data_IF_033487478241
#
_entry.id   IF_033487478241
#
_cell.length_a   1.000
_cell.length_b   1.000
_cell.length_c   1.000
_cell.angle_alpha   90.00
_cell.angle_beta   90.00
_cell.angle_gamma   90.00
#
_symmetry.space_group_name_H-M   'P 1'
#
loop_
_entity.id
_entity.type
_entity.pdbx_description
1 polymer ?
#
# COMPACT_ATOMS: atom_id res chain seq x y z
N UNK A 1 29.54 6.03 -34.87
CA UNK A 1 28.86 4.56 -35.04
C UNK A 1 27.27 4.38 -35.39
N UNK A 2 27.16 4.52 -34.08
CA UNK A 2 25.59 4.22 -33.94
C UNK A 2 24.38 4.31 -35.12
N UNK A 3 24.70 5.84 -35.50
CA UNK A 3 24.03 6.13 -36.86
C UNK A 3 24.51 5.60 -37.96
N UNK A 4 25.97 5.63 -38.06
CA UNK A 4 26.51 4.70 -39.34
C UNK A 4 26.10 3.06 -39.18
N UNK A 5 25.79 2.51 -37.91
CA UNK A 5 25.54 0.79 -38.32
C UNK A 5 23.71 0.91 -38.71
N UNK A 6 23.18 1.61 -38.31
CA UNK A 6 21.34 2.13 -38.62
C UNK A 6 21.17 2.46 -40.09
N UNK A 7 21.87 3.97 -39.93
CA UNK A 7 21.41 4.09 -41.42
C UNK A 7 22.46 3.66 -42.67
N UNK A 8 23.19 3.70 -42.85
CA UNK A 8 24.34 3.20 -44.05
C UNK A 8 24.57 1.56 -43.84
N UNK A 9 24.51 0.81 -43.15
CA UNK A 9 24.63 -0.80 -42.76
C UNK A 9 23.31 -1.62 -42.69
N UNK A 10 22.24 -0.55 -42.25
CA UNK A 10 20.59 -1.25 -42.14
C UNK A 10 20.76 -2.55 -41.36
N UNK A 11 21.30 -2.15 -39.82
CA UNK A 11 21.34 -3.14 -38.83
C UNK A 11 19.90 -3.18 -38.17
N UNK A 12 19.47 -4.17 -38.11
CA UNK A 12 18.15 -4.08 -37.22
C UNK A 12 18.32 -3.69 -36.02
N UNK A 13 17.34 -2.63 -35.36
CA UNK A 13 18.10 -1.78 -34.47
C UNK A 13 17.35 -2.74 -33.11
N UNK A 14 16.36 -3.65 -33.44
CA UNK A 14 15.80 -4.86 -32.45
C UNK A 14 16.29 -6.71 -32.56
N UNK A 15 17.68 -6.13 -33.63
CA UNK A 15 18.55 -7.57 -33.48
C UNK A 15 18.84 -7.84 -31.89
N UNK A 16 18.99 -9.11 -31.26
CA UNK A 16 19.76 -9.71 -30.23
C UNK A 16 20.66 -10.12 -30.05
N UNK A 17 21.72 -10.27 -29.29
CA UNK A 17 23.01 -10.74 -29.01
C UNK A 17 22.79 -12.12 -28.14
N UNK A 18 23.68 -12.94 -27.88
CA UNK A 18 23.58 -14.48 -27.88
C UNK A 18 23.40 -14.31 -26.74
N UNK A 19 23.57 -13.37 -25.84
CA UNK A 19 22.47 -13.10 -24.64
C UNK A 19 21.13 -12.55 -24.48
N UNK A 20 20.06 -12.57 -25.88
CA UNK A 20 19.01 -11.93 -25.91
C UNK A 20 18.89 -10.36 -25.64
N UNK A 21 20.15 -9.72 -25.39
CA UNK A 21 19.83 -8.28 -25.36
C UNK A 21 19.88 -7.10 -26.59
N UNK A 22 18.80 -6.68 -26.50
CA UNK A 22 18.91 -5.44 -27.89
C UNK A 22 20.15 -4.08 -27.26
N UNK A 23 20.07 -3.76 -28.15
CA UNK A 23 21.19 -2.33 -28.35
C UNK A 23 20.30 -1.50 -27.41
N UNK A 24 19.37 -1.30 -27.64
CA UNK A 24 18.43 -0.30 -26.11
C UNK A 24 18.68 -0.90 -24.84
N UNK A 25 18.65 -2.04 -24.46
CA UNK A 25 19.07 -2.37 -23.09
C UNK A 25 20.81 -2.05 -22.94
N UNK A 26 21.68 -2.85 -23.98
CA UNK A 26 23.08 -1.87 -24.10
C UNK A 26 23.40 -0.39 -23.87
N UNK A 27 22.53 0.03 -24.76
CA UNK A 27 22.66 1.77 -24.21
C UNK A 27 22.30 2.15 -23.06
N UNK A 28 21.39 1.19 -22.33
CA UNK A 28 20.85 1.81 -21.09
C UNK A 28 21.47 1.29 -20.07
N UNK A 29 22.23 0.33 -19.81
CA UNK A 29 23.12 -0.63 -18.85
C UNK A 29 24.53 1.06 -19.37
N UNK A 30 24.69 0.64 -20.24
CA UNK A 30 26.04 1.97 -20.30
C UNK A 30 25.67 3.60 -20.18
N UNK A 31 24.66 3.55 -19.52
CA UNK A 31 24.00 5.08 -19.43
C UNK A 31 24.33 5.86 -20.51
N UNK A 32 23.88 5.81 -21.86
CA UNK A 32 24.25 6.40 -23.17
C UNK A 32 23.04 7.07 -23.56
N UNK A 33 22.38 7.74 -22.96
CA UNK A 33 21.13 9.05 -23.25
C UNK A 33 20.72 9.04 -24.53
N UNK A 34 21.89 9.75 -24.92
CA UNK A 34 22.16 9.97 -26.61
C UNK A 34 21.87 8.82 -27.73
N UNK A 35 22.61 7.46 -27.12
CA UNK A 35 22.25 6.59 -28.19
C UNK A 35 20.83 6.08 -28.08
N UNK A 36 20.60 5.74 -26.59
CA UNK A 36 19.31 5.57 -26.45
C UNK A 36 18.18 6.10 -26.86
N UNK A 37 17.81 7.32 -26.95
CA UNK A 37 17.06 8.11 -27.92
C UNK A 37 17.19 7.64 -28.79
N UNK A 38 18.42 7.92 -29.68
CA UNK A 38 18.51 7.80 -31.37
C UNK A 38 17.67 6.50 -31.61
N UNK A 39 18.37 5.40 -30.94
CA UNK A 39 17.67 4.07 -31.39
C UNK A 39 16.11 4.02 -31.17
N UNK A 40 15.42 4.89 -29.77
CA UNK A 40 13.84 4.89 -29.54
C UNK A 40 13.26 5.36 -31.24
N UNK A 41 14.33 6.44 -31.53
CA UNK A 41 13.78 7.65 -32.76
C UNK A 41 13.91 6.80 -33.99
N UNK A 42 14.79 5.31 -33.86
CA UNK A 42 14.97 4.80 -35.26
C UNK A 42 13.97 3.41 -35.04
N UNK A 43 13.11 3.51 -34.20
CA UNK A 43 12.06 1.99 -34.27
C UNK A 43 12.68 1.19 -33.30
N UNK A 44 13.77 1.45 -32.63
CA UNK A 44 13.85 0.42 -31.12
C UNK A 44 12.08 0.07 -30.21
N UNK A 45 11.76 -0.91 -30.29
CA UNK A 45 10.96 -1.65 -29.56
C UNK A 45 11.00 -1.42 -27.92
N UNK A 46 10.57 -0.19 -27.61
CA UNK A 46 10.68 0.21 -25.98
C UNK A 46 9.88 -0.80 -24.88
N UNK A 47 9.59 -2.16 -25.60
CA UNK A 47 8.63 -3.25 -24.56
C UNK A 47 9.08 -4.16 -24.78
N UNK A 48 10.42 -4.27 -25.41
CA UNK A 48 11.36 -5.70 -25.90
C UNK A 48 11.48 -5.76 -24.66
N UNK A 49 11.37 -7.04 -23.89
CA UNK A 49 11.48 -7.62 -22.56
C UNK A 49 13.04 -8.54 -23.05
N UNK A 50 13.97 -8.21 -21.69
CA UNK A 50 15.42 -8.78 -21.23
C UNK A 50 15.13 -10.38 -21.51
N UNK A 51 16.08 -11.03 -21.06
CA UNK A 51 15.86 -12.95 -20.68
C UNK A 51 15.63 -12.84 -19.69
N UNK A 52 15.43 -12.01 -18.98
CA UNK A 52 14.66 -12.29 -17.75
C UNK A 52 13.40 -11.89 -17.07
N UNK A 53 13.01 -11.29 -18.55
CA UNK A 53 11.17 -10.68 -18.50
C UNK A 53 11.14 -9.23 -18.57
N UNK A 54 12.46 -8.92 -18.43
CA UNK A 54 12.48 -6.98 -17.77
C UNK A 54 11.93 -6.67 -18.80
N UNK A 55 11.09 -5.56 -19.46
CA UNK A 55 10.90 -4.49 -20.12
C UNK A 55 12.10 -3.65 -19.68
N UNK A 56 12.31 -3.02 -20.60
CA UNK A 56 13.83 -1.66 -20.54
C UNK A 56 12.62 -0.68 -19.12
N UNK A 57 11.73 -0.51 -19.15
CA UNK A 57 10.69 0.23 -18.19
C UNK A 57 11.29 0.20 -16.90
N UNK A 58 11.08 -1.51 -16.55
CA UNK A 58 11.39 -2.24 -15.32
C UNK A 58 13.04 -1.69 -15.09
N UNK A 59 13.85 -1.75 -15.67
CA UNK A 59 15.51 -1.44 -15.03
C UNK A 59 15.41 0.00 -15.38
N UNK A 60 14.94 1.23 -16.01
CA UNK A 60 14.92 2.06 -15.98
C UNK A 60 14.18 3.10 -14.49
N UNK A 61 13.20 2.19 -14.20
CA UNK A 61 12.67 3.05 -13.20
C UNK A 61 13.49 2.18 -11.93
N UNK A 62 13.89 1.15 -11.65
CA UNK A 62 15.01 0.32 -10.93
C UNK A 62 16.20 1.42 -10.75
N UNK A 63 16.61 1.49 -11.25
CA UNK A 63 18.47 2.60 -11.54
C UNK A 63 17.44 3.72 -11.74
N UNK A 64 16.45 4.26 -11.19
CA UNK A 64 16.69 5.70 -11.35
C UNK A 64 17.00 6.48 -12.60
N UNK A 65 17.09 6.24 -13.48
CA UNK A 65 17.49 6.56 -14.90
C UNK A 65 16.34 7.68 -15.59
N UNK A 66 15.98 8.50 -14.84
CA UNK A 66 14.58 9.06 -15.26
C UNK A 66 14.70 9.96 -16.19
N UNK A 67 15.56 10.01 -17.05
CA UNK A 67 15.44 10.80 -18.87
C UNK A 67 15.02 9.75 -19.56
N UNK A 68 15.73 8.49 -19.41
CA UNK A 68 15.33 7.03 -20.57
C UNK A 68 13.77 6.32 -19.64
N UNK A 69 13.40 6.72 -18.63
CA UNK A 69 11.83 6.62 -18.41
C UNK A 69 10.95 7.47 -18.93
N UNK A 70 11.39 8.73 -18.79
CA UNK A 70 10.80 9.55 -20.10
C UNK A 70 10.58 9.54 -21.47
N UNK A 71 11.69 8.82 -21.65
CA UNK A 71 12.42 8.93 -23.30
C UNK A 71 11.22 7.71 -23.79
N UNK A 72 11.29 6.18 -22.62
CA UNK A 72 9.78 5.38 -22.78
C UNK A 72 8.72 5.40 -23.01
N UNK A 73 8.15 5.69 -21.59
CA UNK A 73 6.88 6.55 -22.21
C UNK A 73 6.51 7.13 -23.05
N UNK A 74 7.58 8.38 -23.19
CA UNK A 74 7.44 9.10 -24.49
C UNK A 74 7.25 8.32 -25.57
N UNK A 75 7.45 7.18 -25.74
CA UNK A 75 7.66 6.38 -27.22
C UNK A 75 6.64 4.84 -27.15
N UNK A 76 5.57 5.17 -26.15
CA UNK A 76 4.30 4.33 -25.79
C UNK A 76 5.12 3.24 -25.40
N UNK A 77 6.19 3.25 -24.40
CA UNK A 77 6.09 2.27 -24.34
C UNK A 77 4.81 1.78 -23.00
N UNK A 78 4.45 0.23 -22.54
CA UNK A 78 3.37 0.45 -21.52
C UNK A 78 3.65 0.39 -20.12
N UNK A 79 3.05 1.46 -19.27
CA UNK A 79 3.21 1.93 -18.24
C UNK A 79 3.66 1.29 -16.79
N UNK A 80 2.64 -0.24 -17.04
CA UNK A 80 2.54 -1.09 -16.34
C UNK A 80 3.02 -2.56 -16.92
N UNK A 81 3.64 -3.02 -17.46
CA UNK A 81 4.53 -4.04 -17.96
C UNK A 81 4.78 -4.90 -16.28
N UNK A 82 4.49 -6.30 -16.33
CA UNK A 82 4.26 -6.71 -15.56
C UNK A 82 5.34 -8.07 -15.14
N UNK A 83 6.31 -8.55 -14.40
CA UNK A 83 7.20 -9.26 -14.16
C UNK A 83 7.07 -10.21 -12.75
N UNK A 84 7.44 -10.80 -12.60
CA UNK A 84 7.66 -11.74 -11.38
C UNK A 84 8.07 -10.75 -10.15
N UNK A 85 8.39 -9.61 -10.19
CA UNK A 85 9.50 -8.71 -9.75
C UNK A 85 8.16 -7.36 -9.30
N UNK A 86 7.07 -8.11 -9.93
CA UNK A 86 5.95 -6.74 -10.57
C UNK A 86 6.24 -5.40 -11.43
N UNK A 87 5.10 -4.81 -11.08
CA UNK A 87 5.72 -3.11 -12.31
C UNK A 87 6.62 -2.37 -12.28
N UNK A 88 6.79 -1.94 -13.34
CA UNK A 88 7.93 -0.59 -13.06
C UNK A 88 7.93 0.07 -11.28
N UNK A 89 6.57 0.49 -11.23
CA UNK A 89 6.54 1.27 -10.04
C UNK A 89 6.86 0.87 -8.80
N UNK A 90 6.32 -0.89 -8.92
CA UNK A 90 7.19 -1.90 -7.50
C UNK A 90 8.39 -2.03 -7.33
N UNK A 91 9.12 -1.70 -8.70
CA UNK A 91 10.74 -1.87 -8.89
C UNK A 91 11.43 -0.12 -8.45
N UNK A 92 10.81 0.58 -8.70
CA UNK A 92 11.18 2.13 -8.47
C UNK A 92 10.82 2.05 -6.49
N UNK A 93 10.04 1.60 -6.24
CA UNK A 93 9.30 1.96 -4.87
C UNK A 93 10.70 0.53 -3.60
N UNK A 94 10.65 -0.58 -4.61
CA UNK A 94 11.93 -1.51 -3.98
C UNK A 94 13.62 -0.60 -3.71
N UNK A 95 14.05 -0.34 -4.79
CA UNK A 95 14.94 0.58 -4.92
C UNK A 95 15.08 2.03 -4.57
N UNK A 96 13.75 2.31 -4.07
CA UNK A 96 13.69 3.98 -3.12
C UNK A 96 13.82 4.73 -4.04
N UNK A 97 13.09 4.77 -5.29
CA UNK A 97 13.81 5.78 -6.64
C UNK A 97 12.40 6.97 -6.87
N UNK A 98 12.32 7.69 -5.62
CA UNK A 98 11.42 8.83 -5.78
C UNK A 98 10.95 9.63 -7.22
N UNK A 99 12.08 9.75 -7.72
CA UNK A 99 11.84 11.12 -9.02
C UNK A 99 11.14 9.75 -10.24
N UNK A 100 11.72 8.62 -10.45
CA UNK A 100 11.42 7.51 -11.27
C UNK A 100 10.13 7.33 -10.92
N UNK A 101 9.53 7.43 -9.93
CA UNK A 101 8.10 7.16 -9.00
C UNK A 101 7.07 8.22 -9.70
N UNK A 102 7.82 9.68 -9.45
CA UNK A 102 6.86 10.51 -9.80
C UNK A 102 6.43 11.00 -11.03
N UNK A 103 7.51 10.21 -12.00
CA UNK A 103 7.21 10.01 -13.36
C UNK A 103 6.44 9.06 -13.71
N UNK A 104 6.34 7.96 -13.25
CA UNK A 104 5.77 6.72 -13.69
C UNK A 104 4.62 7.14 -13.18
N UNK A 105 3.72 7.26 -11.73
CA UNK A 105 2.89 7.79 -11.19
C UNK A 105 1.53 9.32 -12.29
N UNK A 106 2.72 9.88 -12.86
CA UNK A 106 2.42 11.13 -13.64
C UNK A 106 2.39 10.62 -14.95
N UNK A 107 2.31 9.63 -15.64
CA UNK A 107 1.84 8.51 -16.36
C UNK A 107 1.00 7.49 -16.26
N UNK A 108 0.11 7.56 -15.38
CA UNK A 108 -0.92 6.88 -14.68
C UNK A 108 -0.56 5.43 -14.18
N UNK A 109 0.56 5.41 -13.94
CA UNK A 109 0.70 4.04 -13.44
C UNK A 109 0.15 3.53 -12.22
N UNK A 110 -0.73 2.06 -12.18
CA UNK A 110 -1.42 2.03 -11.28
C UNK A 110 -0.68 1.82 -9.67
N UNK A 111 -0.86 2.51 -8.89
CA UNK A 111 -0.14 2.61 -7.39
C UNK A 111 -0.86 1.29 -6.59
N UNK A 112 -2.16 1.07 -7.15
CA UNK A 112 -2.72 0.21 -6.19
C UNK A 112 -2.43 -1.37 -6.79
N UNK A 113 -1.76 -1.86 -7.79
CA UNK A 113 -1.52 -2.73 -8.71
C UNK A 113 -1.08 -3.96 -8.07
N UNK A 114 -1.57 -4.97 -7.35
CA UNK A 114 -1.01 -6.14 -6.66
C UNK A 114 -0.64 -7.45 -7.56
N UNK A 115 0.64 -7.28 -6.81
CA UNK A 115 1.73 -8.26 -7.06
C UNK A 115 1.83 -9.29 -6.19
N UNK A 116 1.61 -10.63 -6.21
CA UNK A 116 1.80 -11.43 -5.33
C UNK A 116 1.58 -11.29 -4.34
N UNK A 117 0.53 -10.91 -4.33
CA UNK A 117 -1.04 -9.66 -2.99
C UNK A 117 0.24 -8.28 -2.39
N UNK A 118 1.45 -7.72 -3.15
CA UNK A 118 2.33 -6.88 -2.45
C UNK A 118 1.74 -5.64 -3.62
N UNK A 119 1.38 -4.31 -3.01
CA UNK A 119 1.70 -3.12 -3.68
C UNK A 119 2.86 -2.59 -3.88
N UNK A 120 2.82 -1.47 -4.68
CA UNK A 120 4.38 -0.51 -4.68
C UNK A 120 4.36 0.09 -3.32
N UNK A 121 3.58 0.22 -2.34
CA UNK A 121 3.00 1.02 -1.53
C UNK A 121 3.91 -0.15 -0.46
N UNK A 122 3.64 -1.10 -0.02
CA UNK A 122 4.07 -2.49 0.12
C UNK A 122 5.99 -2.27 0.43
N UNK A 123 6.16 -1.81 -1.03
CA UNK A 123 7.99 -2.22 -0.88
C UNK A 123 8.55 -1.16 0.08
N UNK A 124 8.02 0.73 -0.48
CA UNK A 124 8.02 1.31 -0.20
C UNK A 124 8.65 1.62 1.50
N UNK A 125 7.44 1.06 2.04
CA UNK A 125 7.87 1.12 3.60
C UNK A 125 8.41 -0.46 4.21
N UNK A 126 8.33 -1.56 3.51
CA UNK A 126 9.60 -2.18 3.74
C UNK A 126 11.36 -1.96 3.67
N UNK A 127 11.28 -1.01 2.66
CA UNK A 127 12.53 -0.64 2.54
C UNK A 127 12.73 0.74 3.41
N UNK A 128 11.49 1.08 4.02
CA UNK A 128 11.92 2.17 4.70
C UNK A 128 11.69 3.77 4.33
N UNK A 129 11.67 3.52 2.67
CA UNK A 129 11.30 4.92 2.15
C UNK A 129 10.51 5.70 1.99
N UNK A 130 10.46 6.72 3.03
CA UNK A 130 9.44 7.79 3.35
C UNK A 130 9.69 8.45 1.87
N UNK A 131 9.92 9.06 1.18
CA UNK A 131 9.67 9.72 -0.34
C UNK A 131 8.36 9.24 -0.88
N UNK A 132 9.05 7.70 -1.00
CA UNK A 132 8.29 6.93 -1.78
C UNK A 132 7.08 6.65 -1.21
N UNK A 133 6.98 6.32 -0.17
CA UNK A 133 5.58 6.04 0.59
C UNK A 133 5.10 7.32 0.95
N UNK A 134 5.32 8.29 0.74
CA UNK A 134 4.64 10.11 0.54
C UNK A 134 4.00 9.90 -0.66
N UNK A 135 4.64 9.45 -1.55
CA UNK A 135 4.41 9.62 -3.22
C UNK A 135 3.04 8.81 -3.51
N UNK A 136 3.00 7.64 -2.92
CA UNK A 136 2.40 6.70 -3.57
C UNK A 136 0.86 6.61 -2.19
N UNK A 137 1.07 7.30 -1.14
CA UNK A 137 -0.16 7.65 -0.48
C UNK A 137 -1.08 9.20 -1.04
N UNK A 138 -0.22 10.03 -1.26
CA UNK A 138 -0.40 10.84 -2.01
C UNK A 138 -1.77 10.53 -3.79
N UNK A 139 -0.57 9.91 -4.44
CA UNK A 139 -1.29 9.30 -5.78
C UNK A 139 -2.94 8.28 -4.74
N UNK A 140 -3.09 7.85 -4.02
CA UNK A 140 -4.10 7.25 -3.62
C UNK A 140 -4.30 5.44 -3.03
N UNK A 141 -2.66 5.43 -2.96
CA UNK A 141 -2.10 4.19 -2.59
C UNK A 141 -2.87 3.49 -1.14
N UNK A 142 -3.35 2.55 -1.53
CA UNK A 142 -3.80 2.01 -0.08
C UNK A 142 -3.09 1.02 0.35
N UNK A 143 -2.65 0.82 1.94
CA UNK A 143 -2.04 0.27 2.76
C UNK A 143 -2.76 -1.01 2.91
N UNK A 144 -2.90 -1.94 2.63
CA UNK A 144 -3.47 -3.52 3.06
C UNK A 144 -3.20 -3.62 4.62
N UNK A 145 -4.62 -3.81 5.81
CA UNK A 145 -4.38 -4.06 7.00
C UNK A 145 -3.21 -5.13 7.52
N UNK A 146 -3.49 -6.31 6.50
CA UNK A 146 -1.92 -7.55 7.21
C UNK A 146 -0.98 -7.16 7.18
N UNK A 147 -0.37 -6.02 6.21
CA UNK A 147 1.02 -5.39 5.89
C UNK A 147 1.38 -4.16 6.43
N UNK A 148 0.26 -3.55 7.44
CA UNK A 148 0.80 -2.41 8.27
C UNK A 148 1.21 -3.33 9.32
N UNK A 149 0.65 -4.78 9.75
CA UNK A 149 1.01 -5.35 11.09
C UNK A 149 2.65 -6.36 10.76
N UNK A 150 2.67 -6.73 9.45
CA UNK A 150 4.14 -7.24 8.98
C UNK A 150 5.23 -6.27 9.45
N UNK A 151 4.55 -4.67 8.89
CA UNK A 151 5.98 -3.94 9.29
C UNK A 151 6.32 -3.39 10.58
N UNK A 152 5.12 -3.44 11.28
CA UNK A 152 5.22 -3.16 12.60
C UNK A 152 5.91 -4.11 13.44
N UNK A 153 5.92 -5.56 13.24
CA UNK A 153 6.45 -6.40 13.60
C UNK A 153 7.94 -6.56 13.61
N UNK A 154 8.29 -6.58 12.25
CA UNK A 154 9.34 -6.36 11.83
C UNK A 154 10.27 -4.78 12.20
N UNK A 155 9.83 -3.91 12.70
CA UNK A 155 10.30 -2.48 13.32
C UNK A 155 11.58 -2.73 13.47
N UNK A 156 12.61 -2.41 13.80
CA UNK A 156 14.07 -2.78 14.65
C UNK A 156 14.29 -1.07 14.33
N UNK A 157 13.69 -0.56 12.88
CA UNK A 157 14.58 0.51 12.67
C UNK A 157 13.87 1.73 12.59
N UNK A 158 14.27 3.27 12.24
CA UNK A 158 13.50 4.35 12.76
C UNK A 158 12.61 4.50 11.45
N UNK A 159 12.93 4.20 10.40
CA UNK A 159 12.62 4.90 9.27
C UNK A 159 11.25 4.04 8.84
N UNK A 160 10.75 2.28 9.19
CA UNK A 160 10.08 2.21 8.63
C UNK A 160 8.59 2.93 10.09
N UNK A 161 8.91 3.44 11.02
CA UNK A 161 8.12 4.30 11.70
C UNK A 161 7.59 5.16 11.51
N UNK A 162 8.72 6.32 10.55
CA UNK A 162 8.38 7.47 9.80
C UNK A 162 7.23 6.96 8.82
N UNK A 163 7.94 5.92 8.01
CA UNK A 163 6.89 5.92 6.63
C UNK A 163 5.18 5.50 7.24
N UNK A 164 5.10 4.88 8.46
CA UNK A 164 4.02 4.74 9.22
C UNK A 164 3.51 5.77 9.50
N UNK A 165 4.45 6.84 10.24
CA UNK A 165 3.26 8.00 10.36
C UNK A 165 3.11 9.12 9.60
N UNK A 166 3.50 8.67 7.91
CA UNK A 166 2.78 9.60 7.23
C UNK A 166 1.86 8.81 6.43
N UNK A 167 1.97 7.60 6.97
CA UNK A 167 0.31 6.64 6.52
C UNK A 167 -0.88 6.84 8.11
N UNK A 168 -0.54 7.57 9.07
CA UNK A 168 -1.66 7.39 9.86
C UNK A 168 -1.27 9.13 10.06
N UNK A 169 -1.14 10.37 9.54
CA UNK A 169 -1.44 11.61 9.39
C UNK A 169 -1.49 12.04 10.92
N UNK A 170 -0.77 11.69 11.85
CA UNK A 170 -0.39 11.45 13.46
C UNK A 170 1.05 12.09 13.26
N UNK A 171 1.42 13.47 13.69
CA UNK A 171 1.96 14.45 14.55
C UNK A 171 2.75 14.02 15.53
N UNK A 172 2.81 12.52 15.58
CA UNK A 172 3.40 12.14 17.34
C UNK A 172 4.25 11.06 16.41
N UNK A 173 5.31 10.94 17.62
CA UNK A 173 6.59 10.03 17.36
C UNK A 173 5.92 9.18 18.10
N UNK A 174 6.09 7.82 17.05
CA UNK A 174 6.22 5.92 17.75
C UNK A 174 7.37 6.12 18.61
N UNK A 175 7.07 5.45 19.88
CA UNK A 175 7.88 5.18 20.64
C UNK A 175 7.99 3.89 20.73
N UNK A 176 8.50 2.60 20.83
CA UNK A 176 8.59 1.38 20.79
C UNK A 176 8.89 1.35 22.41
N UNK A 177 7.66 0.93 23.03
CA UNK A 177 7.50 0.22 24.53
C UNK A 177 9.11 -0.59 24.89
N UNK A 178 9.67 0.04 26.31
CA UNK A 178 10.51 -1.11 26.54
C UNK A 178 9.84 -1.84 27.42
N UNK A 179 9.92 -3.54 27.52
CA UNK A 179 9.05 -4.58 27.75
C UNK A 179 9.39 -4.53 29.52
N UNK A 180 10.12 -4.06 29.62
CA UNK A 180 11.08 -4.15 31.11
C UNK A 180 10.10 -3.16 31.99
N UNK A 181 9.27 -2.59 31.97
CA UNK A 181 8.19 -1.76 32.40
C UNK A 181 7.09 -2.16 32.74
N UNK A 182 6.61 -2.18 34.64
CA UNK A 182 5.41 -2.44 34.81
C UNK A 182 4.49 -1.78 34.22
N UNK A 183 3.27 -2.10 33.90
CA UNK A 183 2.05 -1.42 33.27
C UNK A 183 1.40 -1.02 34.53
N UNK A 184 1.19 0.59 34.29
CA UNK A 184 0.49 1.19 35.06
C UNK A 184 -1.36 0.95 34.80
N UNK A 185 -1.80 0.14 35.42
CA UNK A 185 -3.06 -0.36 35.15
C UNK A 185 -3.97 0.77 35.86
N UNK A 186 -3.54 1.67 36.97
CA UNK A 186 -4.65 2.68 37.30
C UNK A 186 -4.74 3.75 36.27
N UNK A 187 -3.39 4.12 35.78
CA UNK A 187 -3.26 5.11 34.40
C UNK A 187 -4.19 4.52 33.39
N UNK A 188 -4.08 3.30 32.87
CA UNK A 188 -4.67 3.00 31.79
C UNK A 188 -5.95 2.84 32.07
N UNK A 189 -6.76 2.53 33.17
CA UNK A 189 -8.34 2.51 33.65
C UNK A 189 -8.75 3.81 33.22
N UNK A 190 -7.86 5.20 33.88
CA UNK A 190 -8.40 6.64 33.76
C UNK A 190 -8.61 6.87 32.14
N UNK A 191 -7.24 6.59 31.49
CA UNK A 191 -7.53 6.93 29.74
C UNK A 191 -9.21 6.25 29.02
N UNK A 192 -8.94 5.20 29.83
CA UNK A 192 -10.21 4.17 29.16
C UNK A 192 -11.60 5.13 29.86
N UNK A 193 -11.62 5.51 31.05
CA UNK A 193 -12.61 5.62 31.60
C UNK A 193 -12.79 7.35 30.71
N UNK A 194 -11.67 8.44 30.36
CA UNK A 194 -11.49 9.42 29.57
C UNK A 194 -12.23 9.21 28.09
N UNK A 195 -11.57 8.15 27.58
CA UNK A 195 -12.06 7.78 26.27
C UNK A 195 -13.58 7.60 26.07
N UNK A 196 -14.10 6.41 27.09
CA UNK A 196 -15.63 6.24 26.97
C UNK A 196 -16.32 7.67 26.97
N UNK A 197 -16.27 8.75 27.71
CA UNK A 197 -16.94 9.61 28.25
C UNK A 197 -16.79 10.46 26.95
N UNK A 198 -15.25 10.80 26.57
CA UNK A 198 -15.14 11.36 24.89
C UNK A 198 -16.00 10.77 23.99
N UNK A 199 -16.67 9.26 23.74
CA UNK A 199 -17.35 8.98 22.73
C UNK A 199 -18.55 9.40 23.59
N UNK A 200 -19.05 9.18 24.81
CA UNK A 200 -20.88 9.51 24.70
C UNK A 200 -20.70 10.84 24.48
N UNK A 201 -19.97 11.30 24.24
CA UNK A 201 -19.77 12.85 24.00
C UNK A 201 -19.86 13.16 21.96
N UNK A 202 -19.15 12.39 21.41
CA UNK A 202 -19.13 12.20 20.21
C UNK A 202 -17.92 12.92 19.43
N UNK A 203 -17.60 13.18 20.88
CA UNK A 203 -16.01 13.48 20.55
C UNK A 203 -14.51 12.37 20.53
N UNK A 204 -15.31 12.21 19.10
CA UNK A 204 -14.38 10.59 18.55
C UNK A 204 -12.71 10.61 18.43
N UNK A 205 -12.34 12.07 18.48
CA UNK A 205 -10.90 12.49 17.74
C UNK A 205 -10.31 12.23 19.43
N UNK A 206 -11.10 13.13 20.36
CA UNK A 206 -10.52 12.84 21.37
C UNK A 206 -10.63 11.67 22.56
N UNK A 207 -11.33 10.79 22.20
CA UNK A 207 -11.69 9.69 22.35
C UNK A 207 -10.72 8.56 21.91
N UNK A 208 -9.92 8.99 20.49
CA UNK A 208 -8.79 7.92 20.04
C UNK A 208 -7.79 8.34 20.25
N UNK A 209 -7.41 9.98 20.92
CA UNK A 209 -6.41 10.33 21.49
C UNK A 209 -6.28 9.24 23.03
N UNK A 210 -6.98 9.41 23.89
CA UNK A 210 -7.16 9.02 24.92
C UNK A 210 -6.79 7.12 24.98
N UNK A 211 -7.43 6.79 24.25
CA UNK A 211 -7.12 5.28 23.78
C UNK A 211 -5.62 4.60 23.48
N UNK A 212 -5.15 5.60 22.69
CA UNK A 212 -3.85 5.47 22.46
C UNK A 212 -2.88 5.95 22.91
N UNK A 213 -3.12 6.47 23.98
CA UNK A 213 -2.10 6.84 25.37
C UNK A 213 -2.13 5.78 25.81
N UNK A 214 -3.47 4.96 25.90
CA UNK A 214 -3.77 3.88 27.10
C UNK A 214 -2.80 2.63 26.49
N UNK A 215 -2.53 2.53 24.76
CA UNK A 215 -2.11 1.31 24.57
C UNK A 215 -0.83 1.36 24.53
N UNK A 216 -0.11 2.81 24.73
CA UNK A 216 1.57 2.76 24.96
C UNK A 216 1.65 2.06 26.05
N UNK A 217 1.01 2.47 27.33
CA UNK A 217 0.74 1.89 28.13
C UNK A 217 0.35 0.24 28.41
N UNK A 218 -0.67 0.09 28.24
CA UNK A 218 -0.94 -1.78 27.62
C UNK A 218 -1.51 -2.02 26.46
N UNK A 219 -0.11 -2.28 25.62
CA UNK A 219 -0.32 -2.36 24.24
C UNK A 219 -1.14 -4.02 23.72
N UNK A 220 -1.14 -4.49 24.97
CA UNK A 220 -1.76 -6.02 25.01
C UNK A 220 -3.42 -6.11 24.86
N UNK A 221 -4.11 -4.85 25.27
CA UNK A 221 -5.42 -4.80 25.95
C UNK A 221 -6.23 -4.53 24.72
N UNK A 222 -6.65 -6.01 23.85
CA UNK A 222 -7.79 -5.98 23.13
C UNK A 222 -9.00 -4.83 23.01
N UNK A 223 -9.20 -4.59 23.97
CA UNK A 223 -10.50 -3.82 24.13
C UNK A 223 -10.11 -2.39 24.25
N UNK A 224 -8.98 -2.08 24.36
CA UNK A 224 -8.39 -0.49 23.57
C UNK A 224 -8.43 -0.75 21.85
N UNK A 225 -8.26 -1.69 21.38
CA UNK A 225 -8.03 -1.68 20.05
C UNK A 225 -9.78 -1.67 19.45
N UNK A 226 -10.63 -2.09 20.12
CA UNK A 226 -11.94 -2.22 19.53
C UNK A 226 -12.65 -0.55 19.88
N UNK A 227 -12.40 -0.31 20.49
CA UNK A 227 -12.42 1.28 20.92
C UNK A 227 -11.57 2.19 20.29
N UNK A 228 -11.21 2.06 20.18
CA UNK A 228 -10.45 3.15 19.48
C UNK A 228 -10.97 2.55 17.47
N UNK A 229 -11.00 1.95 16.95
CA UNK A 229 -11.68 1.14 15.89
C UNK A 229 -12.95 2.38 15.63
N UNK A 230 -13.46 1.86 17.11
CA UNK A 230 -14.70 2.54 16.51
C UNK A 230 -14.81 4.10 16.32
N UNK A 231 -13.74 4.87 17.08
CA UNK A 231 -13.55 6.04 16.60
C UNK A 231 -13.01 6.67 15.64
N UNK A 232 -12.33 5.64 15.23
CA UNK A 232 -12.11 6.04 13.52
C UNK A 232 -12.74 5.68 12.65
N UNK A 233 -14.23 4.86 12.88
CA UNK A 233 -14.68 4.90 11.94
C UNK A 233 -15.78 6.15 12.24
N UNK A 234 -15.64 7.14 13.30
CA UNK A 234 -16.64 8.28 12.88
C UNK A 234 -16.08 9.72 13.36
N UNK A 235 -14.81 9.87 12.79
CA UNK A 235 -13.50 10.92 12.84
C UNK A 235 -13.74 11.56 11.23
N UNK A 236 -13.80 12.60 11.09
CA UNK A 236 -14.04 13.12 10.18
C UNK A 236 -15.55 12.74 8.94
N UNK A 237 -15.45 13.62 7.48
CA UNK A 237 -16.24 13.29 6.81
C UNK A 237 -15.65 11.76 5.89
N UNK A 238 -16.72 10.50 6.38
CA UNK A 238 -16.23 9.35 5.32
C UNK A 238 -15.17 8.43 6.51
N UNK A 239 -14.74 8.66 7.98
CA UNK A 239 -13.80 7.85 8.65
C UNK A 239 -12.59 7.98 8.38
N UNK A 240 -12.08 7.27 9.27
CA UNK A 240 -10.46 6.50 9.06
C UNK A 240 -10.45 5.07 8.99
N UNK A 241 -10.72 4.85 7.60
CA UNK A 241 -10.99 3.74 7.64
C UNK A 241 -10.08 2.60 7.41
N UNK A 242 -9.09 2.70 7.54
CA UNK A 242 -7.57 2.10 7.52
C UNK A 242 -7.09 1.84 8.98
N UNK A 243 -7.49 2.63 9.73
CA UNK A 243 -7.08 2.50 11.05
C UNK A 243 -7.98 2.10 11.60
N UNK A 244 -9.34 1.64 11.32
CA UNK A 244 -10.11 1.00 11.77
C UNK A 244 -9.92 -0.43 11.64
N UNK A 245 -9.60 -0.85 10.70
CA UNK A 245 -9.48 -1.88 10.32
C UNK A 245 -8.15 -2.68 10.70
N UNK A 246 -6.64 -1.41 11.12
CA UNK A 246 -5.73 -2.05 11.65
C UNK A 246 -6.06 -2.14 13.29
N UNK A 247 -6.74 -1.60 14.36
CA UNK A 247 -7.57 -1.59 14.99
C UNK A 247 -8.45 -3.24 15.23
N UNK A 248 -9.01 -3.25 14.69
CA UNK A 248 -10.02 -3.93 14.15
C UNK A 248 -8.76 -5.58 14.66
N UNK A 249 -8.02 -5.62 13.15
CA UNK A 249 -6.93 -6.95 13.32
C UNK A 249 -6.27 -6.99 14.27
N UNK A 250 -5.21 -5.94 14.94
CA UNK A 250 -5.06 -6.11 16.49
C UNK A 250 -5.53 -6.57 17.57
N UNK A 251 -6.82 -6.18 17.64
CA UNK A 251 -8.16 -6.86 18.75
C UNK A 251 -8.02 -8.22 18.31
N UNK A 252 -8.47 -8.68 16.72
CA UNK A 252 -8.98 -9.97 16.47
C UNK A 252 -7.26 -11.16 17.21
N UNK A 253 -6.11 -10.50 16.74
CA UNK A 253 -5.08 -11.17 16.96
C UNK A 253 -5.18 -11.68 18.62
N UNK A 254 -5.66 -10.87 19.81
CA UNK A 254 -5.57 -10.65 20.44
C UNK A 254 -6.51 -11.43 21.35
N UNK A 255 -8.21 -11.25 20.34
CA UNK A 255 -9.36 -11.68 21.13
C UNK A 255 -9.67 -12.18 19.73
N UNK A 256 -9.62 -13.82 18.93
CA UNK A 256 -9.62 -14.07 18.40
C UNK A 256 -11.64 -14.29 18.23
N UNK A 257 -12.04 -14.67 19.32
CA UNK A 257 -13.52 -15.03 19.37
C UNK A 257 -14.16 -13.57 19.86
N UNK A 258 -13.64 -12.31 19.36
CA UNK A 258 -14.32 -11.41 20.11
C UNK A 258 -15.25 -10.60 18.65
N UNK A 259 -16.36 -10.71 18.74
CA UNK A 259 -17.74 -10.99 17.77
C UNK A 259 -17.34 -9.46 17.26
N UNK A 260 -17.13 -8.41 17.96
CA UNK A 260 -16.94 -7.02 17.93
C UNK A 260 -15.70 -6.59 16.84
N UNK A 261 -14.70 -7.76 17.31
CA UNK A 261 -13.52 -6.99 16.08
C UNK A 261 -13.93 -6.92 14.85
N UNK A 262 -14.37 -8.06 14.23
CA UNK A 262 -15.00 -8.78 12.79
C UNK A 262 -15.79 -7.55 12.84
N UNK A 263 -17.13 -7.06 13.68
CA UNK A 263 -17.80 -6.09 12.88
C UNK A 263 -16.72 -4.73 12.61
N UNK A 264 -16.37 -4.16 13.22
CA UNK A 264 -15.35 -3.30 12.98
C UNK A 264 -14.58 -3.09 11.93
N UNK A 265 -13.80 -4.62 11.55
CA UNK A 265 -13.21 -5.16 10.39
C UNK A 265 -14.19 -4.51 9.12
N UNK A 266 -15.79 -5.66 9.06
CA UNK A 266 -16.37 -5.20 8.15
C UNK A 266 -16.83 -3.84 7.47
N UNK A 267 -17.24 -3.08 8.77
CA UNK A 267 -17.50 -1.70 8.66
C UNK A 267 -15.94 -0.73 7.82
N UNK A 268 -14.90 -1.07 8.54
CA UNK A 268 -14.05 -0.26 7.99
C UNK A 268 -13.68 -1.01 6.07
N UNK A 269 -13.48 -2.15 5.72
CA UNK A 269 -13.42 -2.62 4.59
C UNK A 269 -15.19 -2.26 3.42
N UNK A 270 -16.21 -1.90 4.29
CA UNK A 270 -17.23 -1.79 3.52
C UNK A 270 -17.49 0.18 3.08
N UNK A 271 -16.54 0.79 3.94
CA UNK A 271 -15.92 2.16 4.00
C UNK A 271 -15.02 2.38 2.74
N UNK A 272 -14.09 1.45 2.78
CA UNK A 272 -12.88 1.04 1.82
C UNK A 272 -13.88 0.49 0.22
N UNK A 273 -15.05 0.07 0.27
CA UNK A 273 -15.70 -0.18 -0.77
C UNK A 273 -14.87 -1.83 -1.12
N UNK A 274 -14.58 -2.30 -0.24
CA UNK A 274 -13.83 -3.51 -0.59
C UNK A 274 -15.13 -5.02 0.30
N UNK A 275 -16.41 -4.64 -0.25
CA UNK A 275 -17.07 -5.20 -0.29
C UNK A 275 -17.52 -6.49 0.11
N UNK A 276 -17.11 -7.48 -0.66
CA UNK A 276 -16.52 -8.96 -0.64
C UNK A 276 -15.53 -9.63 0.99
N UNK A 277 -14.49 -8.40 1.14
CA UNK A 277 -14.03 -8.69 2.48
C UNK A 277 -14.81 -8.10 3.51
N UNK A 278 -15.96 -7.22 3.62
CA UNK A 278 -16.94 -7.00 4.21
C UNK A 278 -17.95 -7.85 4.77
N UNK A 279 -18.15 -8.71 3.52
CA UNK A 279 -19.03 -10.15 3.73
C UNK A 279 -18.59 -11.26 4.23
N UNK A 280 -17.04 -11.31 4.30
CA UNK A 280 -16.60 -12.13 4.91
C UNK A 280 -16.01 -12.26 6.09
N UNK A 281 -15.75 -10.99 6.91
CA UNK A 281 -15.55 -10.45 7.77
C UNK A 281 -16.96 -10.80 8.73
N UNK A 282 -18.00 -10.41 8.33
CA UNK A 282 -18.93 -10.39 9.32
C UNK A 282 -19.70 -11.98 8.98
N UNK A 283 -19.50 -12.55 7.81
CA UNK A 283 -19.72 -14.73 7.96
C UNK A 283 -19.00 -15.19 8.92
N UNK A 284 -17.61 -14.89 9.06
CA UNK A 284 -16.65 -15.15 10.76
C UNK A 284 -17.62 -15.21 11.60
N UNK A 285 -18.23 -13.49 11.85
CA UNK A 285 -19.16 -13.66 12.89
C UNK A 285 -20.39 -14.41 13.27
N UNK A 286 -21.29 -14.64 12.35
CA UNK A 286 -22.33 -15.58 12.01
C UNK A 286 -22.14 -16.41 12.47
N UNK A 287 -21.08 -17.77 12.38
CA UNK A 287 -20.54 -18.83 12.86
C UNK A 287 -20.23 -18.51 14.11
N UNK A 288 -20.08 -17.47 14.59
CA UNK A 288 -19.27 -17.63 15.91
C UNK A 288 -20.89 -17.29 17.07
N UNK A 289 -21.66 -16.23 16.53
CA UNK A 289 -22.97 -15.57 17.27
C UNK A 289 -23.91 -15.81 16.12
N UNK A 290 -24.79 -17.27 16.03
CA UNK A 290 -25.61 -17.41 14.66
C UNK A 290 -27.19 -16.48 15.26
N UNK A 291 -27.45 -16.06 15.18
CA UNK A 291 -29.04 -15.35 15.52
C UNK A 291 -28.63 -13.80 15.69
N UNK A 292 -27.71 -13.07 15.69
CA UNK A 292 -27.03 -11.50 16.15
C UNK A 292 -27.57 -11.13 14.93
N UNK A 293 -28.86 -10.38 15.40
CA UNK A 293 -29.33 -9.51 14.28
C UNK A 293 -28.60 -8.40 13.92
N UNK A 294 -27.70 -7.24 14.03
CA UNK A 294 -26.75 -6.97 13.90
C UNK A 294 -25.84 -6.89 12.71
N UNK A 295 -25.38 -8.32 12.88
CA UNK A 295 -24.81 -9.11 11.94
C UNK A 295 -24.93 -9.01 10.62
N UNK A 296 -26.39 -9.95 10.73
CA UNK A 296 -27.32 -10.10 9.81
C UNK A 296 -27.55 -9.06 8.88
N UNK A 297 -27.84 -7.70 9.44
CA UNK A 297 -28.45 -6.94 9.15
C UNK A 297 -27.15 -6.26 7.99
N UNK A 298 -26.07 -5.85 8.60
CA UNK A 298 -24.57 -5.70 8.67
C UNK A 298 -24.32 -6.54 6.63
N UNK A 299 -24.80 -7.67 7.23
CA UNK A 299 -24.00 -8.66 6.25
C UNK A 299 -25.55 -8.78 4.61
N UNK A 300 -26.05 -8.27 4.66
CA UNK A 300 -27.24 -7.55 3.80
C UNK A 300 -27.03 -6.56 2.85
N UNK A 301 -26.66 -5.76 3.75
CA UNK A 301 -26.11 -4.28 3.69
C UNK A 301 -25.19 -4.41 2.30
N UNK A 302 -24.05 -5.19 3.10
CA UNK A 302 -22.78 -5.75 2.26
C UNK A 302 -22.97 -6.20 0.88
N UNK A 303 -23.70 -7.08 1.46
CA UNK A 303 -23.92 -7.95 -0.10
C UNK A 303 -24.48 -7.35 -1.00
N UNK A 304 -25.61 -6.62 -0.86
CA UNK A 304 -26.43 -5.69 -1.46
C UNK A 304 -25.45 -4.59 -2.68
N UNK A 305 -24.77 -4.38 -1.56
CA UNK A 305 -23.16 -3.21 -2.34
C UNK A 305 -22.16 -3.79 -3.38
N UNK A 306 -22.36 -5.33 -2.98
CA UNK A 306 -21.48 -5.95 -3.73
C UNK A 306 -21.95 -6.35 -5.37
N UNK A 307 -23.34 -6.63 -4.71
CA UNK A 307 -23.97 -6.73 -5.93
C UNK A 307 -24.04 -5.62 -7.21
N UNK A 308 -24.31 -4.42 -6.53
CA UNK A 308 -24.32 -2.93 -7.12
C UNK A 308 -22.84 -2.74 -7.72
N UNK A 309 -21.90 -2.77 -6.93
CA UNK A 309 -20.61 -2.52 -7.69
C UNK A 309 -19.95 -4.06 -8.69
N UNK A 310 -20.36 -5.23 -8.37
CA UNK A 310 -20.48 -6.01 -9.63
C UNK A 310 -21.22 -5.49 -11.13
N UNK A 311 -22.33 -5.50 -11.06
CA UNK A 311 -23.55 -4.99 -12.18
C UNK A 311 -22.78 -3.78 -12.48
N UNK A 312 -22.00 -2.70 -11.74
CA UNK A 312 -21.29 -1.42 -12.62
C UNK A 312 -20.19 -1.39 -13.31
N UNK A 313 -19.70 -2.39 -13.06
CA UNK A 313 -18.38 -3.14 -13.58
C UNK A 313 -18.46 -4.18 -15.08
N UNK A 314 -20.07 -4.29 -15.04
CA UNK A 314 -20.09 -5.01 -16.02
C UNK A 314 -21.31 -4.27 -17.45
N UNK A 315 -21.05 -3.29 -17.15
CA UNK A 315 -21.31 -2.13 -18.03
C UNK A 315 -20.72 -1.05 -18.52
#
# INVERSE_FOLDING_TARGET
>A
MCAHLVEELRMDVNAVDNGGRTPLIHAMYGEKVSTFKYLLDHGANPDRVDPNGFAPLHSAAGSGYCEMVKLLLARGACTDPVTCCGTPLHIAATEGQDLAMKILLGHNADYNKMINGMTPLYFAINVSSVKCAKLLIQAGGVANGDFILTALADAPSNGSAECLNCLLGFGGEWHARNDEEPVDRKKVAELKSQGSKAVARKDFLSAAEAYSMALELDPDDATLFSNRSLCWLHIGKGGKPLLSLLDAYECKKRRPDWSKAFYRESKALALLKDYKGACDALLNVLKMDPGNAEIEDGLRKAMESLKVSQSTKAQ
#
